data_IF_080552852554
#
_entry.id   IF_080552852554
#
_cell.length_a   1.000
_cell.length_b   1.000
_cell.length_c   1.000
_cell.angle_alpha   90.00
_cell.angle_beta   90.00
_cell.angle_gamma   90.00
#
_symmetry.space_group_name_H-M   'P 1'
#
loop_
_entity.id
_entity.type
_entity.pdbx_description
1 polymer ?
#
# COMPACT_ATOMS: atom_id res chain seq x y z
N UNK A 1 17.13 -7.91 22.03
CA UNK A 1 16.27 -8.01 21.23
C UNK A 1 15.19 -7.79 21.28
N UNK A 2 14.52 -6.71 21.23
CA UNK A 2 12.94 -6.15 21.45
C UNK A 2 12.37 -7.64 20.01
N UNK A 3 11.67 -8.33 20.85
CA UNK A 3 11.28 -9.59 20.22
C UNK A 3 10.37 -8.14 18.84
N UNK A 4 10.39 -8.80 17.79
CA UNK A 4 9.48 -8.63 16.33
C UNK A 4 8.12 -9.05 17.24
N UNK A 5 7.68 -8.14 17.01
CA UNK A 5 6.08 -8.04 17.38
C UNK A 5 5.39 -8.54 16.15
N UNK A 6 5.76 -10.04 15.68
CA UNK A 6 4.21 -10.19 14.22
C UNK A 6 2.90 -9.27 14.46
N UNK A 7 2.23 -9.75 16.05
CA UNK A 7 1.07 -9.13 15.95
C UNK A 7 0.83 -7.51 15.78
N UNK A 8 2.16 -6.67 15.56
CA UNK A 8 2.06 -5.25 15.54
C UNK A 8 2.55 -5.05 13.79
N UNK A 9 3.25 -5.59 13.09
CA UNK A 9 3.09 -6.00 11.84
C UNK A 9 1.75 -6.47 10.77
N UNK A 10 1.61 -7.46 11.54
CA UNK A 10 -0.49 -7.54 10.76
C UNK A 10 -1.30 -6.50 11.20
N UNK A 11 -0.82 -5.98 12.27
CA UNK A 11 -2.06 -5.06 12.48
C UNK A 11 -2.05 -4.04 11.33
N UNK A 12 -0.58 -3.45 11.20
CA UNK A 12 -0.11 -2.30 9.93
C UNK A 12 -0.46 -2.97 8.60
N UNK A 13 -0.36 -4.63 8.48
CA UNK A 13 -0.72 -4.86 7.59
C UNK A 13 -2.02 -4.68 6.66
N UNK A 14 -2.99 -5.26 8.20
CA UNK A 14 -4.30 -5.49 7.86
C UNK A 14 -5.45 -4.20 7.48
N UNK A 15 -4.72 -2.57 8.36
CA UNK A 15 -4.70 -1.72 8.16
C UNK A 15 -4.35 -1.16 6.95
N UNK A 16 -3.71 -1.06 6.26
CA UNK A 16 -3.31 -0.80 5.25
C UNK A 16 -3.97 -1.52 3.85
N UNK A 17 -4.28 -2.65 4.17
CA UNK A 17 -4.63 -3.68 3.39
C UNK A 17 -6.61 -3.15 2.91
N UNK A 18 -7.27 -2.64 4.51
CA UNK A 18 -8.28 -2.00 4.53
C UNK A 18 -8.44 -0.71 3.09
N UNK A 19 -7.54 0.23 3.66
CA UNK A 19 -7.66 1.56 3.54
C UNK A 19 -7.33 1.05 1.70
N UNK A 20 -6.17 0.30 1.25
CA UNK A 20 -5.84 0.27 -0.08
C UNK A 20 -7.34 -0.49 -1.08
N UNK A 21 -7.61 -1.36 0.11
CA UNK A 21 -8.68 -2.11 -1.18
C UNK A 21 -10.05 -0.94 -1.22
N UNK A 22 -10.46 0.23 0.12
CA UNK A 22 -11.05 1.42 -0.43
C UNK A 22 -10.71 2.38 -1.37
N UNK A 23 -9.95 2.84 -0.75
CA UNK A 23 -8.92 3.42 -2.50
C UNK A 23 -9.14 3.02 -3.68
N UNK A 24 -8.94 1.59 -3.93
CA UNK A 24 -9.00 0.93 -5.07
C UNK A 24 -10.34 0.84 -5.52
N UNK A 25 -11.67 0.91 -4.75
CA UNK A 25 -13.00 0.53 -4.97
C UNK A 25 -13.33 2.17 -5.70
N UNK A 26 -12.61 3.01 -4.55
CA UNK A 26 -13.22 4.14 -5.06
C UNK A 26 -13.24 4.79 -6.39
N UNK A 27 -11.64 4.87 -6.63
CA UNK A 27 -10.64 5.40 -7.78
C UNK A 27 -11.83 4.33 -8.90
N UNK A 28 -11.99 3.49 -9.07
CA UNK A 28 -13.16 2.60 -9.88
C UNK A 28 -14.47 3.07 -10.21
N UNK A 29 -14.93 3.96 -8.85
CA UNK A 29 -16.35 4.61 -9.01
C UNK A 29 -16.30 5.88 -9.86
N UNK A 30 -15.31 6.69 -8.70
CA UNK A 30 -15.19 7.61 -9.40
C UNK A 30 -14.70 7.53 -11.12
N UNK A 31 -13.60 7.33 -11.17
CA UNK A 31 -13.18 7.50 -12.45
C UNK A 31 -14.34 7.13 -13.57
N UNK A 32 -15.49 6.42 -13.82
CA UNK A 32 -16.50 5.76 -14.14
C UNK A 32 -17.50 7.30 -14.31
N UNK A 33 -17.72 8.15 -12.86
CA UNK A 33 -18.35 9.10 -12.71
C UNK A 33 -17.36 10.64 -13.59
N UNK A 34 -16.42 10.47 -13.91
CA UNK A 34 -15.71 11.55 -14.24
C UNK A 34 -15.78 12.58 -13.74
N UNK A 35 -15.81 12.22 -12.18
CA UNK A 35 -15.81 13.14 -11.12
C UNK A 35 -14.38 14.02 -10.91
N UNK A 36 -14.41 14.89 -10.63
CA UNK A 36 -12.65 15.35 -9.95
C UNK A 36 -12.35 14.78 -8.90
N UNK A 37 -13.12 14.01 -8.30
CA UNK A 37 -12.83 13.51 -6.99
C UNK A 37 -11.14 12.01 -8.02
N UNK A 38 -11.90 12.14 -9.40
CA UNK A 38 -10.86 10.64 -9.52
C UNK A 38 -9.64 11.34 -9.52
N UNK A 39 -8.89 12.78 -9.78
CA UNK A 39 -7.53 13.38 -9.41
C UNK A 39 -6.80 12.82 -8.16
N UNK A 40 -8.11 13.12 -7.12
CA UNK A 40 -7.28 12.86 -5.62
C UNK A 40 -6.82 11.27 -5.27
N UNK A 41 -8.03 10.31 -5.89
CA UNK A 41 -7.64 9.15 -5.51
C UNK A 41 -6.63 8.62 -6.83
N UNK A 42 -6.76 8.76 -7.54
CA UNK A 42 -5.75 8.50 -8.41
C UNK A 42 -3.97 9.20 -7.83
N UNK A 43 -4.06 9.88 -7.08
CA UNK A 43 -2.78 10.33 -6.46
C UNK A 43 -2.42 9.46 -5.65
N UNK A 44 -3.56 8.71 -4.66
CA UNK A 44 -3.45 8.10 -3.49
C UNK A 44 -2.95 7.05 -3.95
N UNK A 45 -3.68 6.27 -5.29
CA UNK A 45 -3.20 4.60 -5.37
C UNK A 45 -1.88 5.27 -5.87
N UNK A 46 -1.30 6.41 -6.65
CA UNK A 46 0.16 6.41 -6.98
C UNK A 46 0.95 6.58 -5.89
N UNK A 47 0.77 7.45 -4.67
CA UNK A 47 1.22 6.87 -3.83
C UNK A 47 1.47 5.83 -2.87
N UNK A 48 0.15 4.68 -3.10
CA UNK A 48 0.12 3.41 -2.60
C UNK A 48 0.99 2.63 -3.71
N UNK A 49 1.38 2.79 -5.09
CA UNK A 49 2.21 1.80 -5.64
C UNK A 49 3.57 2.30 -5.34
N UNK A 50 3.84 3.64 -4.75
CA UNK A 50 4.79 3.85 -4.95
C UNK A 50 6.58 2.85 -4.61
N UNK A 51 6.39 2.16 -3.58
CA UNK A 51 6.96 1.21 -2.66
C UNK A 51 7.51 0.06 -3.90
N UNK A 52 5.95 -0.52 -4.64
CA UNK A 52 6.24 -1.22 -5.51
C UNK A 52 6.80 -0.94 -7.01
N UNK A 53 6.94 0.62 -7.31
CA UNK A 53 7.40 1.43 -8.46
C UNK A 53 9.13 1.70 -7.98
N UNK A 54 9.33 1.33 -7.31
CA UNK A 54 10.60 1.55 -6.47
C UNK A 54 11.76 -0.39 -6.67
N UNK A 55 10.87 -0.92 -7.21
CA UNK A 55 11.31 -2.45 -7.72
C UNK A 55 11.49 -2.55 -9.16
N UNK A 56 10.15 -2.08 -9.30
CA UNK A 56 10.53 -2.01 -11.12
C UNK A 56 8.90 -0.91 -11.18
N UNK A 57 9.69 -0.60 -12.34
CA UNK A 57 9.02 0.73 -12.82
C UNK A 57 7.81 0.60 -13.91
N UNK A 58 7.72 -0.80 -14.55
CA UNK A 58 7.05 -1.00 -15.03
C UNK A 58 5.88 -2.14 -14.85
N UNK A 59 5.89 -2.42 -13.36
CA UNK A 59 4.82 -2.63 -12.55
C UNK A 59 3.74 -1.79 -11.76
N UNK A 60 2.38 -1.26 -12.57
CA UNK A 60 1.63 -0.53 -12.53
C UNK A 60 0.77 -1.49 -11.42
N UNK A 61 0.06 -0.89 -10.42
CA UNK A 61 -0.97 -1.31 -9.75
C UNK A 61 -2.39 -1.95 -10.48
N UNK A 62 -2.25 -1.58 -11.69
CA UNK A 62 -3.20 -1.79 -12.85
C UNK A 62 -2.09 -2.52 -14.37
N UNK A 63 -1.55 -3.70 -13.87
CA UNK A 63 -1.06 -4.26 -14.88
C UNK A 63 -2.26 -4.90 -15.47
N UNK A 64 -2.49 -4.76 -17.21
CA UNK A 64 -3.42 -5.61 -18.12
C UNK A 64 -3.24 -6.83 -17.46
N UNK A 65 -2.86 -8.11 -16.91
CA UNK A 65 -2.57 -9.01 -16.66
C UNK A 65 -3.61 -9.59 -16.10
N UNK A 66 -3.61 -10.98 -16.18
CA UNK A 66 -5.04 -11.29 -15.24
C UNK A 66 -5.38 -11.27 -13.78
N UNK A 67 -6.75 -11.14 -13.88
CA UNK A 67 -7.17 -10.87 -12.05
C UNK A 67 -6.22 -11.43 -11.26
N UNK A 68 -5.63 -12.27 -10.90
CA UNK A 68 -4.64 -13.23 -10.28
C UNK A 68 -3.45 -12.59 -10.22
N UNK A 69 -2.94 -12.12 -11.10
CA UNK A 69 -1.49 -11.25 -11.29
C UNK A 69 -1.49 -10.27 -10.50
N UNK A 70 -3.05 -9.22 -11.14
CA UNK A 70 -3.37 -7.92 -10.20
C UNK A 70 -3.47 -7.99 -8.60
N UNK A 71 -3.84 -8.90 -8.23
CA UNK A 71 -4.04 -9.38 -6.91
C UNK A 71 -2.94 -9.52 -6.59
N UNK A 72 -1.62 -10.36 -6.67
CA UNK A 72 -0.40 -11.02 -6.32
C UNK A 72 0.00 -9.83 -6.42
N UNK A 73 0.35 -8.95 -6.88
CA UNK A 73 1.43 -7.48 -7.22
C UNK A 73 1.00 -6.74 -6.23
N UNK A 74 -0.56 -7.04 -5.99
CA UNK A 74 -1.41 -5.85 -4.85
C UNK A 74 -1.06 -6.73 -3.43
N UNK A 75 -0.79 -7.80 -3.49
CA UNK A 75 -0.52 -8.38 -1.69
C UNK A 75 1.07 -7.95 -1.50
N UNK A 76 2.01 -8.31 -2.39
CA UNK A 76 3.18 -7.89 -2.66
C UNK A 76 3.77 -6.84 -2.13
N UNK A 77 2.98 -5.77 -2.90
CA UNK A 77 3.09 -4.50 -2.67
C UNK A 77 2.78 -4.11 -0.86
N UNK A 78 1.31 -4.39 -0.94
CA UNK A 78 1.12 -4.50 0.55
C UNK A 78 2.25 -4.81 1.93
N UNK A 79 2.23 -6.13 1.77
CA UNK A 79 3.54 -6.52 2.36
C UNK A 79 4.77 -5.58 2.40
N UNK A 80 5.46 -5.27 0.93
CA UNK A 80 6.37 -4.11 1.36
C UNK A 80 6.04 -3.05 2.51
N UNK A 81 5.05 -2.50 1.55
CA UNK A 81 4.65 -1.13 3.10
C UNK A 81 4.51 -1.26 4.56
N UNK A 82 3.93 -2.91 4.53
CA UNK A 82 3.82 -3.34 6.02
C UNK A 82 5.35 -3.12 6.50
N UNK A 83 6.02 -3.57 6.10
CA UNK A 83 7.22 -4.07 6.53
C UNK A 83 7.96 -2.66 6.84
N UNK A 84 8.41 -1.71 5.73
CA UNK A 84 8.78 -0.48 6.04
C UNK A 84 8.24 0.24 6.68
N UNK A 85 6.71 0.05 7.16
CA UNK A 85 6.34 1.79 8.01
C UNK A 85 6.43 0.56 9.05
N UNK A 86 6.32 -0.99 9.74
CA UNK A 86 6.95 -1.25 10.66
C UNK A 86 8.34 -0.74 11.12
N UNK A 87 9.07 -0.80 10.06
CA UNK A 87 10.71 -0.53 10.37
C UNK A 87 10.93 1.07 10.82
N UNK A 88 10.02 1.73 9.52
CA UNK A 88 9.96 3.56 10.56
C UNK A 88 9.74 3.88 12.08
N UNK A 89 8.12 3.13 12.21
CA UNK A 89 7.66 2.98 13.65
C UNK A 89 8.95 2.70 14.30
N UNK A 90 9.76 1.61 14.32
CA UNK A 90 10.67 0.74 15.48
C UNK A 90 11.88 1.86 15.49
N UNK A 91 12.24 2.46 14.00
CA UNK A 91 13.27 3.68 14.13
C UNK A 91 13.33 5.02 15.23
N UNK A 92 11.96 5.03 14.39
CA UNK A 92 11.34 6.79 15.62
C UNK A 92 11.10 6.45 16.95
N UNK A 93 10.83 5.14 16.96
CA UNK A 93 10.23 5.00 18.56
C UNK A 93 11.82 4.56 19.31
N UNK A 94 12.93 3.96 19.03
CA UNK A 94 13.95 4.33 19.11
C UNK A 94 14.66 5.32 19.61
N UNK A 95 14.01 6.64 18.70
CA UNK A 95 15.25 7.76 18.61
C UNK A 95 14.58 8.63 19.89
N UNK A 96 13.13 8.29 19.89
CA UNK A 96 12.29 9.04 20.73
C UNK A 96 12.81 8.29 22.08
N UNK A 97 13.37 6.96 22.51
CA UNK A 97 13.59 6.56 23.59
C UNK A 97 14.90 7.01 23.80
N UNK A 98 15.81 7.74 22.90
CA UNK A 98 17.01 8.28 23.41
C UNK A 98 17.00 9.32 23.61
#
# INVERSE_FOLDING_TARGET
MKKFKLKELLKVFLFLMVIQFIIGVAEILLSQAQSELSSITSILVRICSYPMSLIDSDLPFFVSENLFMIGLYWMINLMIQSVILYLILVVINKIREK
#
